data_IF_490784738489
#
_entry.id   IF_490784738489
#
_cell.length_a   1.000
_cell.length_b   1.000
_cell.length_c   1.000
_cell.angle_alpha   90.00
_cell.angle_beta   90.00
_cell.angle_gamma   90.00
#
_symmetry.space_group_name_H-M   'P 1'
#
loop_
_entity.id
_entity.type
_entity.pdbx_description
1 polymer ?
#
# COMPACT_ATOMS: atom_id res chain seq x y z
N UNK A 1 -16.02 -3.91 -31.87
CA UNK A 1 -15.30 -2.99 -32.53
C UNK A 1 -13.86 -3.56 -32.32
N UNK A 2 -13.26 -4.03 -33.29
CA UNK A 2 -12.04 -4.93 -32.93
C UNK A 2 -11.12 -4.17 -31.65
N UNK A 3 -11.09 -5.08 -30.67
CA UNK A 3 -10.09 -3.90 -29.86
C UNK A 3 -8.57 -4.74 -30.30
N UNK A 4 -7.97 -3.84 -30.98
CA UNK A 4 -6.37 -3.90 -30.95
C UNK A 4 -5.83 -4.25 -30.01
N UNK A 5 -5.63 -5.01 -29.19
CA UNK A 5 -4.39 -5.47 -28.26
C UNK A 5 -3.56 -4.60 -28.45
N UNK A 6 -2.48 -3.77 -27.91
CA UNK A 6 -1.35 -2.70 -27.92
C UNK A 6 0.15 -4.02 -27.67
N UNK A 7 0.76 -4.20 -29.14
CA UNK A 7 1.56 -5.05 -28.81
C UNK A 7 2.68 -4.45 -27.93
N UNK A 8 3.34 -5.12 -27.07
CA UNK A 8 4.15 -4.83 -26.21
C UNK A 8 6.22 -5.57 -26.48
N UNK A 9 6.82 -4.99 -26.12
CA UNK A 9 8.21 -5.38 -26.19
C UNK A 9 8.70 -5.50 -24.44
N UNK A 10 9.08 -6.31 -23.68
CA UNK A 10 9.70 -6.68 -22.38
C UNK A 10 11.15 -5.99 -22.36
N UNK A 11 11.85 -5.64 -21.99
CA UNK A 11 12.67 -5.22 -21.62
C UNK A 11 13.65 -5.30 -19.95
N UNK A 12 14.18 -5.99 -20.01
CA UNK A 12 15.06 -6.15 -18.65
C UNK A 12 16.35 -5.91 -18.37
N UNK A 13 17.06 -5.79 -17.34
CA UNK A 13 18.17 -5.39 -16.99
C UNK A 13 18.73 -6.80 -15.74
N UNK A 14 19.83 -6.84 -15.84
CA UNK A 14 20.50 -8.52 -15.16
C UNK A 14 21.84 -7.55 -15.10
N UNK A 15 21.87 -7.30 -13.31
CA UNK A 15 23.06 -6.96 -12.70
C UNK A 15 24.15 -8.30 -12.61
N UNK A 16 25.24 -7.53 -12.91
CA UNK A 16 26.24 -8.88 -12.71
C UNK A 16 27.74 -8.37 -11.77
N UNK A 17 27.28 -7.92 -10.93
CA UNK A 17 28.02 -6.95 -10.70
C UNK A 17 29.00 -8.07 -9.38
N UNK A 18 30.01 -7.88 -8.85
CA UNK A 18 30.96 -8.64 -8.28
C UNK A 18 30.05 -8.68 -6.50
N UNK A 19 29.50 -7.96 -6.09
CA UNK A 19 28.82 -7.75 -5.34
C UNK A 19 27.61 -8.04 -5.07
N UNK A 20 26.73 -8.19 -6.05
CA UNK A 20 25.76 -8.91 -6.10
C UNK A 20 25.33 -9.30 -7.94
N UNK A 21 25.21 -10.56 -7.85
CA UNK A 21 24.58 -11.65 -8.53
C UNK A 21 22.96 -11.87 -8.49
N UNK A 22 22.55 -11.63 -9.39
CA UNK A 22 21.00 -11.93 -9.52
C UNK A 22 21.33 -13.11 -10.83
N UNK A 23 20.85 -14.47 -10.13
CA UNK A 23 20.71 -15.39 -10.94
C UNK A 23 20.12 -14.92 -12.07
N UNK A 24 20.33 -16.08 -13.71
CA UNK A 24 19.66 -16.07 -14.82
C UNK A 24 18.08 -16.84 -14.25
N UNK A 25 18.44 -17.20 -13.64
CA UNK A 25 16.72 -17.36 -12.73
C UNK A 25 15.97 -16.49 -12.23
N UNK A 26 16.68 -15.48 -11.67
CA UNK A 26 16.01 -14.28 -10.95
C UNK A 26 15.42 -13.29 -11.69
N UNK A 27 15.95 -12.88 -12.81
CA UNK A 27 15.76 -12.32 -13.77
C UNK A 27 14.64 -12.70 -14.81
N UNK A 28 14.89 -13.76 -15.25
CA UNK A 28 13.67 -14.87 -15.64
C UNK A 28 12.38 -14.83 -15.53
N UNK A 29 12.60 -15.10 -14.04
CA UNK A 29 10.87 -14.94 -13.17
C UNK A 29 10.46 -13.75 -13.17
N UNK A 30 11.24 -12.61 -12.75
CA UNK A 30 10.87 -10.90 -13.10
C UNK A 30 10.21 -10.77 -14.11
N UNK A 31 10.43 -11.12 -15.41
CA UNK A 31 10.25 -10.88 -16.78
C UNK A 31 9.17 -12.04 -16.61
N UNK A 32 9.12 -13.09 -16.74
CA UNK A 32 7.65 -13.55 -16.44
C UNK A 32 6.42 -13.02 -15.62
N UNK A 33 6.63 -12.32 -14.55
CA UNK A 33 6.11 -11.55 -13.73
C UNK A 33 5.66 -10.31 -14.33
N UNK A 34 6.26 -9.32 -14.95
CA UNK A 34 6.39 -8.61 -15.64
C UNK A 34 5.54 -8.87 -17.43
N UNK A 35 5.14 -10.08 -18.12
CA UNK A 35 4.67 -10.58 -18.89
C UNK A 35 3.27 -10.58 -18.12
N UNK A 36 2.70 -11.14 -17.62
CA UNK A 36 1.58 -11.22 -17.08
C UNK A 36 1.17 -10.11 -16.15
N UNK A 37 1.62 -9.29 -15.74
CA UNK A 37 1.18 -7.84 -15.82
C UNK A 37 1.15 -7.10 -16.75
N UNK A 38 1.96 -7.03 -17.92
CA UNK A 38 1.68 -6.13 -19.11
C UNK A 38 0.05 -6.99 -19.95
N UNK A 39 -0.07 -8.29 -20.22
CA UNK A 39 -1.47 -9.19 -20.52
C UNK A 39 -2.33 -8.35 -19.34
N UNK A 40 -2.01 -8.66 -17.81
CA UNK A 40 -3.45 -7.86 -17.40
C UNK A 40 -3.62 -6.18 -17.67
N UNK A 41 -2.55 -5.74 -18.32
CA UNK A 41 -2.84 -4.39 -18.68
C UNK A 41 -3.62 -4.47 -20.11
N UNK A 42 -3.97 -5.59 -20.80
CA UNK A 42 -4.66 -5.25 -21.84
C UNK A 42 -3.65 -5.41 -23.42
N UNK A 43 -2.50 -5.44 -22.70
CA UNK A 43 -1.09 -5.59 -24.02
C UNK A 43 -0.89 -7.12 -24.21
N UNK A 44 -0.28 -6.93 -25.74
CA UNK A 44 0.13 -8.33 -26.39
C UNK A 44 1.53 -8.29 -26.08
N UNK A 45 2.73 -9.69 -25.49
CA UNK A 45 3.60 -9.44 -25.60
C UNK A 45 4.05 -10.37 -26.23
N UNK A 46 4.66 -9.12 -27.14
CA UNK A 46 5.55 -10.19 -28.84
C UNK A 46 6.78 -10.37 -28.94
N UNK A 47 7.55 -10.30 -27.78
CA UNK A 47 9.00 -10.34 -27.47
C UNK A 47 10.11 -9.62 -25.54
N UNK A 48 10.82 -10.38 -25.66
CA UNK A 48 11.97 -10.08 -24.44
C UNK A 48 12.97 -9.98 -24.49
N UNK A 49 13.65 -8.63 -23.87
CA UNK A 49 15.26 -8.43 -24.09
C UNK A 49 15.58 -8.48 -22.71
N UNK A 50 16.81 -9.11 -22.73
CA UNK A 50 17.64 -8.91 -21.22
C UNK A 50 18.85 -8.88 -21.45
N UNK A 51 19.52 -7.72 -20.83
CA UNK A 51 20.51 -7.30 -20.92
C UNK A 51 21.60 -7.16 -19.84
N UNK A 52 22.68 -8.14 -19.61
CA UNK A 52 23.23 -8.33 -18.69
C UNK A 52 24.65 -7.16 -18.42
N UNK A 53 24.45 -6.10 -17.57
CA UNK A 53 25.90 -4.95 -17.29
C UNK A 53 25.71 -4.88 -15.78
N UNK A 54 26.84 -4.62 -15.69
CA UNK A 54 27.74 -4.37 -14.51
C UNK A 54 26.54 -3.28 -13.53
N UNK A 55 26.07 -2.28 -14.10
CA UNK A 55 25.22 -1.13 -13.72
C UNK A 55 23.96 -0.80 -14.80
N UNK A 56 23.42 -0.16 -13.95
CA UNK A 56 22.20 0.50 -15.35
C UNK A 56 22.88 1.83 -15.68
N UNK A 57 22.65 1.81 -17.18
CA UNK A 57 23.24 3.01 -18.09
C UNK A 57 22.75 4.22 -17.27
N UNK A 58 23.26 5.76 -17.59
CA UNK A 58 22.32 7.17 -16.84
C UNK A 58 21.86 7.33 -17.70
N UNK A 59 21.70 6.90 -18.81
CA UNK A 59 21.23 7.73 -19.71
C UNK A 59 20.48 7.32 -20.43
N UNK A 60 20.37 5.40 -20.70
CA UNK A 60 19.68 4.45 -21.83
C UNK A 60 19.56 3.52 -20.42
N UNK A 61 19.49 3.42 -20.07
CA UNK A 61 19.00 2.19 -18.69
C UNK A 61 19.93 0.48 -19.32
N UNK A 62 19.53 -0.17 -20.08
CA UNK A 62 20.44 -0.86 -20.90
C UNK A 62 21.55 -0.68 -21.90
N UNK A 63 21.64 0.61 -22.21
CA UNK A 63 22.36 1.11 -23.04
C UNK A 63 21.83 1.28 -24.34
N UNK A 64 22.54 2.42 -25.21
CA UNK A 64 21.96 2.56 -26.97
C UNK A 64 21.82 1.64 -27.67
N UNK A 65 22.80 1.16 -27.76
CA UNK A 65 23.38 0.34 -28.64
C UNK A 65 22.29 -1.18 -28.62
N UNK A 66 21.30 -1.90 -27.48
CA UNK A 66 20.94 -2.34 -27.11
C UNK A 66 19.43 -1.92 -26.99
N UNK A 67 19.34 -0.19 -27.31
CA UNK A 67 18.08 -0.05 -27.45
C UNK A 67 17.85 -0.09 -29.05
N UNK A 68 18.92 0.28 -29.74
CA UNK A 68 18.87 0.09 -31.52
C UNK A 68 18.00 -0.92 -31.76
N UNK A 69 19.10 -2.32 -31.35
CA UNK A 69 18.57 -3.42 -31.47
C UNK A 69 16.77 -3.73 -31.02
N UNK A 70 16.11 -3.15 -29.47
CA UNK A 70 15.11 -3.43 -29.49
C UNK A 70 14.18 -2.48 -30.36
N UNK A 71 14.91 -1.48 -30.69
CA UNK A 71 13.76 -0.12 -32.20
C UNK A 71 13.75 -1.19 -33.27
N UNK A 72 14.75 -2.15 -34.08
CA UNK A 72 14.71 -2.86 -34.92
C UNK A 72 13.62 -4.06 -34.96
N UNK A 73 13.07 -4.38 -33.41
CA UNK A 73 12.21 -5.87 -33.47
C UNK A 73 10.83 -4.99 -33.38
N UNK A 74 10.85 -3.54 -32.88
CA UNK A 74 9.68 -2.53 -32.67
C UNK A 74 9.10 -2.40 -34.05
N UNK A 75 9.99 -2.11 -34.83
CA UNK A 75 9.42 -2.40 -35.99
C UNK A 75 9.01 -3.34 -36.93
N UNK A 76 9.55 -4.25 -36.45
CA UNK A 76 9.63 -6.11 -37.42
C UNK A 76 8.51 -6.36 -36.69
N UNK A 77 8.06 -6.34 -35.65
CA UNK A 77 6.87 -6.85 -34.89
C UNK A 77 5.81 -6.01 -34.66
N UNK A 78 5.72 -4.96 -35.43
CA UNK A 78 4.57 -3.33 -35.18
C UNK A 78 4.71 -3.99 -33.83
N UNK A 79 4.94 -3.42 -32.84
CA UNK A 79 5.05 -3.45 -31.16
C UNK A 79 4.84 -1.93 -31.44
N UNK A 80 3.65 -1.41 -30.77
CA UNK A 80 3.59 0.01 -30.51
C UNK A 80 4.42 0.41 -29.09
N UNK A 81 4.29 -0.42 -27.99
CA UNK A 81 5.18 0.03 -26.41
C UNK A 81 5.99 -0.78 -26.64
N UNK A 82 7.42 -0.48 -25.84
CA UNK A 82 7.93 -0.91 -25.01
C UNK A 82 7.94 -0.96 -23.09
N UNK A 83 8.16 -1.79 -22.45
CA UNK A 83 7.58 -2.19 -21.13
C UNK A 83 8.94 -2.27 -20.72
N UNK A 84 9.97 -1.89 -19.47
CA UNK A 84 11.22 -1.94 -18.64
C UNK A 84 10.71 -2.60 -17.28
N UNK A 85 11.88 -3.47 -16.61
CA UNK A 85 11.07 -4.31 -15.86
C UNK A 85 11.69 -3.25 -14.60
N UNK A 86 12.29 -2.55 -14.57
CA UNK A 86 12.49 -1.29 -13.26
C UNK A 86 12.28 -0.36 -14.20
N UNK A 87 12.52 0.84 -12.34
CA UNK A 87 11.59 2.58 -12.52
C UNK A 87 12.96 3.02 -13.49
N UNK A 88 12.38 4.20 -14.15
CA UNK A 88 13.08 4.49 -15.06
C UNK A 88 13.12 5.95 -14.66
N UNK A 89 13.87 6.69 -14.57
CA UNK A 89 14.19 8.43 -14.61
C UNK A 89 13.16 9.00 -15.56
N UNK A 90 13.24 10.51 -15.18
CA UNK A 90 12.46 10.55 -16.49
C UNK A 90 13.57 11.67 -17.34
N UNK A 91 14.73 11.60 -17.14
CA UNK A 91 15.36 11.42 -18.30
C UNK A 91 16.10 10.11 -19.15
N UNK A 92 16.39 9.20 -18.76
CA UNK A 92 16.02 7.82 -19.32
C UNK A 92 14.85 7.48 -20.34
N UNK A 93 13.75 8.08 -19.75
CA UNK A 93 12.38 8.23 -20.48
C UNK A 93 12.57 8.92 -21.42
N UNK A 94 13.21 10.03 -21.70
CA UNK A 94 12.88 10.96 -23.26
C UNK A 94 13.49 10.08 -23.65
N UNK A 95 15.07 9.69 -23.04
CA UNK A 95 16.32 9.38 -23.98
C UNK A 95 15.72 7.99 -25.00
N UNK A 96 15.27 7.31 -24.33
CA UNK A 96 14.64 5.86 -24.42
C UNK A 96 13.63 6.40 -25.84
N UNK A 97 12.71 7.12 -25.54
CA UNK A 97 11.29 7.11 -26.27
C UNK A 97 11.99 8.08 -27.56
N UNK A 98 13.32 8.80 -27.64
CA UNK A 98 13.66 9.31 -28.77
C UNK A 98 14.26 8.34 -29.55
N UNK A 99 15.22 7.32 -28.78
CA UNK A 99 15.50 6.09 -29.88
C UNK A 99 14.53 5.45 -30.29
N UNK A 100 13.75 4.89 -29.39
CA UNK A 100 12.60 3.75 -29.83
C UNK A 100 11.35 4.78 -31.04
N UNK A 101 10.89 5.77 -30.56
CA UNK A 101 10.13 6.07 -31.56
C UNK A 101 8.79 5.37 -31.11
N UNK A 102 8.38 4.92 -30.31
CA UNK A 102 7.30 4.45 -29.69
C UNK A 102 6.88 4.37 -27.87
N UNK A 103 5.86 4.52 -27.43
CA UNK A 103 5.43 4.51 -26.09
C UNK A 103 6.00 3.78 -25.43
N UNK A 104 6.82 4.40 -23.95
CA UNK A 104 7.99 3.73 -23.43
C UNK A 104 7.12 4.04 -21.76
N UNK A 105 7.10 2.55 -21.20
CA UNK A 105 6.48 2.31 -19.99
C UNK A 105 7.21 1.97 -19.30
N UNK A 106 7.81 2.23 -18.21
CA UNK A 106 8.48 1.42 -16.58
C UNK A 106 7.31 0.39 -15.95
N UNK A 107 7.88 -0.32 -14.94
CA UNK A 107 7.13 -0.95 -14.31
C UNK A 107 6.15 -0.15 -13.35
N UNK A 108 6.59 0.64 -12.63
CA UNK A 108 5.26 1.42 -12.01
C UNK A 108 4.71 1.84 -12.81
N UNK A 109 4.80 2.74 -13.95
CA UNK A 109 3.69 3.24 -15.30
C UNK A 109 2.82 1.90 -15.38
N UNK A 110 3.55 0.68 -15.73
CA UNK A 110 2.53 0.03 -16.35
C UNK A 110 1.88 -0.60 -14.89
N UNK A 111 1.85 -0.77 -13.93
CA UNK A 111 1.00 -0.77 -12.48
C UNK A 111 -0.27 0.23 -12.40
N UNK A 112 0.45 1.47 -12.63
CA UNK A 112 -0.60 2.25 -12.62
C UNK A 112 -1.17 2.32 -13.80
N UNK A 113 -1.25 1.96 -15.07
CA UNK A 113 -2.30 1.75 -16.11
C UNK A 113 -3.49 0.89 -15.62
N UNK A 114 -3.07 -0.46 -15.48
CA UNK A 114 -3.54 -1.46 -14.92
C UNK A 114 -4.81 -1.10 -13.94
N UNK A 115 -4.26 -0.29 -12.66
CA UNK A 115 -5.34 0.28 -12.03
C UNK A 115 -6.05 1.19 -12.98
N UNK A 116 -6.07 2.71 -13.02
CA UNK A 116 -6.54 3.54 -13.90
C UNK A 116 -7.38 2.51 -14.91
N UNK A 117 -7.49 1.39 -15.19
CA UNK A 117 -8.20 1.01 -16.57
C UNK A 117 -9.27 -0.32 -15.79
N UNK A 118 -8.90 -0.50 -14.58
CA UNK A 118 -9.67 -1.28 -13.70
C UNK A 118 -10.76 0.06 -13.02
N UNK A 119 -10.19 1.34 -12.47
CA UNK A 119 -11.03 2.54 -12.05
C UNK A 119 -11.90 3.22 -12.99
N UNK A 120 -12.08 2.69 -14.16
CA UNK A 120 -12.66 3.38 -14.98
C UNK A 120 -14.02 2.49 -15.43
N UNK A 121 -13.81 1.41 -16.05
CA UNK A 121 -15.05 0.49 -16.13
C UNK A 121 -16.05 -0.16 -15.21
N UNK A 122 -17.03 0.13 -14.81
CA UNK A 122 -18.27 -0.40 -14.28
C UNK A 122 -17.81 -1.64 -13.23
N UNK A 123 -16.97 -2.77 -14.13
CA UNK A 123 -17.28 -4.28 -13.65
C UNK A 123 -15.91 -4.44 -13.08
N UNK A 124 -14.87 -3.40 -13.63
CA UNK A 124 -13.09 -3.32 -13.02
C UNK A 124 -14.01 -2.31 -11.41
N UNK A 125 -14.34 -1.11 -11.49
CA UNK A 125 -14.86 -0.43 -10.32
C UNK A 125 -15.07 -1.67 -9.39
N UNK A 126 -16.29 -2.24 -9.60
CA UNK A 126 -16.96 -3.53 -9.17
C UNK A 126 -15.90 -4.61 -8.33
N UNK A 127 -14.82 -4.86 -9.71
CA UNK A 127 -14.24 -6.09 -8.75
C UNK A 127 -12.71 -4.93 -8.11
N UNK A 128 -12.47 -3.94 -8.29
CA UNK A 128 -11.56 -3.10 -6.96
C UNK A 128 -12.54 -3.71 -6.18
N UNK A 129 -13.67 -2.69 -6.20
CA UNK A 129 -14.39 -2.56 -4.40
C UNK A 129 -14.58 -4.25 -3.76
N UNK A 130 -14.60 -5.12 -4.80
CA UNK A 130 -14.74 -6.57 -4.57
C UNK A 130 -13.54 -6.84 -3.75
N UNK A 131 -12.56 -7.08 -4.46
CA UNK A 131 -10.74 -7.22 -3.96
C UNK A 131 -10.84 -5.92 -2.66
N UNK A 132 -11.27 -4.56 -3.16
CA UNK A 132 -11.04 -4.38 -1.15
C UNK A 132 -11.39 -4.78 -0.55
N UNK A 133 -13.07 -5.52 -0.54
CA UNK A 133 -13.88 -6.18 0.47
C UNK A 133 -13.12 -7.65 0.75
N UNK A 134 -12.27 -7.99 -0.53
CA UNK A 134 -11.75 -9.07 -0.12
C UNK A 134 -10.32 -8.90 1.07
N UNK A 135 -9.83 -7.37 0.93
CA UNK A 135 -8.64 -7.16 1.39
C UNK A 135 -8.79 -6.04 3.01
N UNK A 136 -10.01 -6.61 3.43
CA UNK A 136 -10.53 -6.49 4.88
C UNK A 136 -10.21 -7.32 5.63
N UNK A 137 -9.27 -7.02 6.94
CA UNK A 137 -8.61 -7.88 7.28
C UNK A 137 -8.98 -7.63 9.17
N UNK A 138 -9.95 -8.92 9.09
CA UNK A 138 -10.44 -8.49 10.76
C UNK A 138 -8.59 -9.10 11.66
N UNK A 139 -8.89 -7.75 12.47
CA UNK A 139 -7.87 -8.22 14.04
C UNK A 139 -8.77 -7.91 15.11
N UNK A 140 -7.44 -8.21 16.03
CA UNK A 140 -8.60 -7.96 17.52
C UNK A 140 -7.23 -7.08 18.52
N UNK A 141 -7.73 -5.83 18.94
CA UNK A 141 -6.92 -5.07 19.71
C UNK A 141 -6.73 -5.42 21.17
N UNK A 142 -5.42 -5.33 22.14
CA UNK A 142 -5.40 -6.30 23.22
C UNK A 142 -6.45 -6.11 24.28
N UNK A 143 -7.46 -5.29 24.43
CA UNK A 143 -8.73 -4.83 24.94
C UNK A 143 -9.81 -6.25 24.42
N UNK A 144 -9.43 -6.94 23.13
CA UNK A 144 -10.39 -7.73 22.38
C UNK A 144 -11.47 -6.79 21.95
N UNK A 145 -11.27 -5.87 21.49
CA UNK A 145 -12.22 -5.04 20.49
C UNK A 145 -11.17 -5.55 19.29
N UNK A 146 -12.70 -6.09 18.07
CA UNK A 146 -12.33 -6.31 16.79
C UNK A 146 -12.17 -4.51 15.97
N UNK A 147 -11.09 -4.90 15.18
CA UNK A 147 -10.78 -3.54 14.40
C UNK A 147 -10.97 -4.34 12.79
N UNK A 148 -11.36 -3.17 12.03
CA UNK A 148 -11.15 -3.90 10.53
C UNK A 148 -9.83 -3.03 9.53
N UNK A 149 -8.64 -3.94 9.20
CA UNK A 149 -7.57 -3.54 8.71
C UNK A 149 -7.94 -3.21 7.17
N UNK A 150 -7.90 -2.27 6.54
CA UNK A 150 -7.88 -1.95 4.86
C UNK A 150 -6.14 -1.70 4.38
N UNK A 151 -6.00 -2.52 3.69
CA UNK A 151 -4.97 -2.84 3.20
C UNK A 151 -4.61 -1.95 2.04
N UNK A 152 -4.56 -0.43 2.02
CA UNK A 152 -4.35 0.48 0.66
C UNK A 152 -3.19 0.36 -0.05
N UNK A 153 -3.81 0.72 -1.42
CA UNK A 153 -2.09 0.79 -2.29
C UNK A 153 -1.44 1.80 -1.82
N UNK A 154 -0.17 0.51 -1.71
CA UNK A 154 1.16 2.01 -1.23
C UNK A 154 1.55 2.97 -2.29
N UNK A 155 2.42 3.76 -1.78
CA UNK A 155 2.85 5.09 -2.73
C UNK A 155 3.97 4.59 -3.32
N UNK A 156 3.83 4.77 -4.70
CA UNK A 156 5.05 4.71 -5.84
C UNK A 156 5.47 5.95 -5.47
N UNK A 157 6.80 5.83 -5.77
CA UNK A 157 7.77 7.37 -5.62
C UNK A 157 7.07 8.19 -6.68
N UNK A 158 7.21 9.44 -7.08
CA UNK A 158 6.96 10.27 -8.19
C UNK A 158 5.63 10.07 -9.03
N UNK A 159 4.74 10.14 -8.49
CA UNK A 159 3.41 10.05 -9.28
C UNK A 159 3.39 11.73 -9.92
N UNK A 160 3.41 12.14 -11.17
CA UNK A 160 2.60 12.76 -12.18
C UNK A 160 1.88 13.36 -11.51
N UNK A 161 1.33 14.96 -11.27
CA UNK A 161 0.62 15.68 -11.19
C UNK A 161 -0.94 15.03 -11.70
N UNK A 162 -1.14 14.43 -12.82
CA UNK A 162 -1.95 13.85 -13.38
C UNK A 162 -2.54 12.68 -13.40
N UNK A 163 -1.81 12.01 -12.43
CA UNK A 163 -2.04 10.44 -11.63
C UNK A 163 -2.32 10.47 -10.34
N UNK A 164 -2.20 11.87 -9.61
CA UNK A 164 -2.70 12.07 -8.14
C UNK A 164 -4.03 11.76 -7.59
N UNK A 165 -4.75 12.05 -8.98
CA UNK A 165 -6.41 11.67 -8.99
C UNK A 165 -6.85 10.41 -9.04
N UNK A 166 -6.19 9.71 -9.61
CA UNK A 166 -6.79 8.17 -9.76
C UNK A 166 -6.03 7.86 -8.54
N UNK A 167 -4.99 8.07 -7.60
CA UNK A 167 -4.72 7.54 -6.26
C UNK A 167 -5.57 7.90 -5.50
N UNK A 168 -5.95 9.35 -5.34
CA UNK A 168 -6.87 10.13 -4.53
C UNK A 168 -8.06 9.25 -5.12
N UNK A 169 -8.75 8.86 -5.98
CA UNK A 169 -10.05 7.82 -5.68
C UNK A 169 -9.67 6.36 -4.87
N UNK A 170 -8.42 6.14 -5.07
CA UNK A 170 -8.30 4.89 -4.46
C UNK A 170 -7.59 5.29 -2.92
N UNK A 171 -7.58 6.30 -2.30
CA UNK A 171 -7.11 6.95 -1.20
C UNK A 171 -8.74 7.20 -0.65
N UNK A 172 -9.75 7.77 -0.96
CA UNK A 172 -10.76 8.00 -0.18
C UNK A 172 -11.38 7.57 0.88
N UNK A 173 -11.14 6.18 0.63
CA UNK A 173 -11.20 4.88 1.77
C UNK A 173 -10.96 5.72 3.27
N UNK A 174 -9.61 6.52 2.77
CA UNK A 174 -9.13 6.79 4.63
C UNK A 174 -9.81 7.89 5.21
N UNK A 175 -10.72 8.70 3.96
CA UNK A 175 -12.05 9.15 4.93
C UNK A 175 -12.61 9.01 5.66
N UNK A 176 -12.43 7.74 5.35
CA UNK A 176 -13.75 7.08 6.35
C UNK A 176 -13.38 5.96 7.72
N UNK A 177 -11.57 6.01 7.67
CA UNK A 177 -10.89 5.53 8.75
C UNK A 177 -11.23 6.24 10.24
N UNK A 178 -11.34 5.53 10.93
CA UNK A 178 -10.91 6.31 12.40
C UNK A 178 -9.70 6.32 12.84
N UNK A 179 -8.60 5.72 12.19
CA UNK A 179 -7.30 5.86 12.41
C UNK A 179 -6.32 5.34 11.23
N UNK A 180 -5.04 6.24 11.18
CA UNK A 180 -4.46 5.97 9.56
C UNK A 180 -2.97 5.35 10.50
N UNK A 181 -2.84 4.05 9.53
CA UNK A 181 -1.31 3.53 10.31
C UNK A 181 -0.30 3.73 8.79
N UNK A 182 0.66 4.79 8.65
CA UNK A 182 1.45 5.07 7.86
C UNK A 182 3.22 4.96 7.57
N UNK A 183 2.85 3.28 7.04
CA UNK A 183 4.16 2.48 7.47
C UNK A 183 5.35 2.97 6.81
N UNK A 184 6.30 3.03 6.64
CA UNK A 184 7.44 3.64 6.04
C UNK A 184 8.92 2.95 5.97
N UNK A 185 9.21 2.50 4.81
CA UNK A 185 10.38 1.12 4.52
C UNK A 185 11.41 2.39 5.09
N UNK A 186 12.09 1.77 6.26
CA UNK A 186 13.50 2.77 6.38
C UNK A 186 14.66 2.14 6.11
N UNK A 187 15.01 0.94 5.21
CA UNK A 187 15.77 0.43 4.89
C UNK A 187 16.29 1.07 3.83
N UNK A 188 15.46 2.30 2.63
CA UNK A 188 15.10 2.92 1.55
C UNK A 188 15.91 4.30 1.95
N UNK A 189 17.09 4.78 1.19
CA UNK A 189 17.54 5.31 1.32
C UNK A 189 16.75 7.10 1.02
N UNK A 190 15.80 7.01 0.54
CA UNK A 190 14.62 7.91 0.21
C UNK A 190 13.69 7.81 0.90
N UNK A 191 13.82 7.17 1.88
CA UNK A 191 12.23 6.85 2.54
C UNK A 191 11.65 8.21 3.22
N UNK A 192 12.40 9.53 3.32
CA UNK A 192 12.02 11.06 3.97
C UNK A 192 11.07 11.67 2.75
N UNK A 193 11.80 11.13 1.44
CA UNK A 193 10.50 11.88 0.13
C UNK A 193 10.02 10.99 -0.24
N UNK A 194 9.46 10.10 0.34
CA UNK A 194 8.51 9.46 0.20
C UNK A 194 7.67 9.18 1.33
N UNK A 195 8.00 9.63 2.79
CA UNK A 195 7.00 10.15 3.46
C UNK A 195 6.40 11.37 3.61
N UNK A 196 7.58 12.02 3.02
CA UNK A 196 6.28 14.01 3.07
C UNK A 196 5.84 13.75 1.90
N UNK A 197 5.94 12.81 0.61
CA UNK A 197 4.80 12.67 -0.43
C UNK A 197 3.43 12.29 0.14
N UNK A 198 3.44 10.96 0.54
CA UNK A 198 2.58 10.56 1.65
C UNK A 198 1.57 11.90 2.20
N UNK A 199 2.42 12.21 3.11
CA UNK A 199 2.08 13.05 4.08
C UNK A 199 1.14 14.31 3.30
N UNK A 200 1.87 15.06 2.82
CA UNK A 200 1.16 15.98 1.65
C UNK A 200 -0.27 15.19 0.46
N UNK A 201 -0.07 13.94 0.16
CA UNK A 201 -1.47 13.40 -0.35
C UNK A 201 -2.41 13.65 0.57
N UNK A 202 -2.07 12.70 2.08
CA UNK A 202 -3.38 13.12 3.25
C UNK A 202 -3.64 14.37 3.38
N UNK A 203 -2.90 15.20 3.49
CA UNK A 203 -3.31 16.58 3.74
C UNK A 203 -4.16 17.55 2.35
N UNK A 204 -4.17 17.02 1.07
CA UNK A 204 -4.56 17.25 0.17
C UNK A 204 -6.23 16.44 0.41
N UNK A 205 -6.53 14.83 0.80
CA UNK A 205 -7.68 14.26 1.01
C UNK A 205 -8.39 15.21 2.19
N UNK A 206 -8.07 15.82 3.40
CA UNK A 206 -8.17 16.91 4.29
C UNK A 206 -8.75 16.03 5.27
N UNK A 207 -7.87 14.99 5.38
CA UNK A 207 -7.58 13.86 6.68
C UNK A 207 -6.92 14.48 7.84
N UNK A 208 -6.46 15.78 8.09
CA UNK A 208 -5.42 15.90 8.81
C UNK A 208 -6.30 15.99 9.99
N UNK A 209 -7.57 15.91 10.57
CA UNK A 209 -7.94 15.72 12.01
C UNK A 209 -7.66 14.38 12.24
N UNK A 210 -7.49 13.35 11.58
CA UNK A 210 -7.27 11.96 11.80
C UNK A 210 -6.36 11.41 12.65
N UNK A 211 -6.36 10.57 13.94
CA UNK A 211 -4.96 10.26 14.20
C UNK A 211 -4.50 9.27 13.37
N UNK A 212 -3.00 9.77 13.36
CA UNK A 212 -1.66 9.08 12.23
C UNK A 212 -0.80 8.66 13.37
N UNK A 213 -0.98 6.85 13.49
CA UNK A 213 0.39 6.24 14.21
C UNK A 213 1.61 6.16 12.56
N UNK A 214 2.75 6.82 12.82
CA UNK A 214 3.87 6.39 11.82
C UNK A 214 4.67 5.30 12.33
N UNK A 215 4.91 4.11 11.57
CA UNK A 215 5.64 2.74 11.48
C UNK A 215 6.58 2.91 10.64
N UNK A 216 7.72 3.10 11.60
CA UNK A 216 9.12 2.99 10.73
C UNK A 216 9.55 1.03 10.83
N UNK A 217 9.20 0.30 9.62
CA UNK A 217 9.29 -0.74 9.36
C UNK A 217 10.63 -1.41 8.65
N UNK A 218 10.83 -2.62 8.38
CA UNK A 218 12.05 -3.36 8.24
C UNK A 218 13.27 -2.54 8.90
N UNK A 219 13.20 -2.58 10.51
CA UNK A 219 14.50 -2.52 11.42
C UNK A 219 15.53 -3.54 11.09
N UNK A 220 15.15 -4.58 10.65
CA UNK A 220 15.67 -6.17 11.11
C UNK A 220 16.93 -5.41 9.58
N UNK A 221 16.79 -4.85 8.44
CA UNK A 221 18.04 -4.70 7.18
C UNK A 221 18.57 -3.62 8.37
N UNK A 222 18.18 -2.76 9.15
CA UNK A 222 19.48 -1.84 9.52
C UNK A 222 20.58 -2.73 10.56
N UNK A 223 21.97 -1.60 10.64
CA UNK A 223 23.35 -2.43 11.25
C UNK A 223 22.81 -2.28 12.99
N UNK A 224 22.88 -3.38 13.90
CA UNK A 224 22.72 -3.02 14.80
C UNK A 224 23.60 -1.86 15.30
N UNK A 225 23.14 -0.68 16.39
CA UNK A 225 23.80 0.54 16.98
C UNK A 225 22.70 1.42 16.32
N UNK A 226 21.96 1.67 15.31
CA UNK A 226 20.79 3.03 15.75
C UNK A 226 19.83 2.76 16.71
N UNK A 227 20.29 3.84 17.38
CA UNK A 227 19.28 4.30 18.86
C UNK A 227 17.84 4.52 18.30
N UNK A 228 17.36 3.56 18.04
CA UNK A 228 15.49 3.80 17.60
C UNK A 228 14.74 3.92 18.90
N UNK A 229 14.86 5.12 18.49
CA UNK A 229 13.84 6.26 20.01
C UNK A 229 12.16 6.35 19.69
N UNK A 230 11.52 5.01 19.77
CA UNK A 230 9.84 5.82 19.65
C UNK A 230 9.52 6.88 20.39
N UNK A 231 8.94 7.80 19.35
CA UNK A 231 8.08 8.90 19.98
C UNK A 231 6.85 8.39 20.30
N UNK A 232 5.83 9.48 20.63
CA UNK A 232 4.24 9.24 20.83
C UNK A 232 3.76 8.69 20.14
N UNK A 233 3.54 9.11 18.92
CA UNK A 233 3.25 8.75 17.37
C UNK A 233 3.79 7.95 16.74
N UNK A 234 5.30 7.69 16.46
CA UNK A 234 5.83 7.15 16.05
C UNK A 234 6.93 5.72 16.69
N UNK A 235 6.76 4.42 15.83
CA UNK A 235 7.17 3.38 16.73
C UNK A 235 8.33 2.38 15.38
N UNK A 236 9.17 2.20 16.35
CA UNK A 236 9.85 1.32 14.84
C UNK A 236 9.95 -0.33 14.90
N UNK A 237 9.41 -1.24 14.50
CA UNK A 237 9.12 -2.05 14.18
C UNK A 237 10.01 -3.03 12.94
N UNK A 238 10.05 -4.30 13.10
CA UNK A 238 10.20 -5.26 11.99
C UNK A 238 8.77 -6.26 12.20
N UNK A 239 7.96 -6.05 10.58
CA UNK A 239 7.41 -6.62 11.04
C UNK A 239 7.36 -8.27 10.50
N UNK A 240 8.78 -8.47 9.60
CA UNK A 240 8.71 -9.75 9.22
C UNK A 240 9.48 -10.41 10.21
N UNK A 241 9.85 -9.99 11.62
CA UNK A 241 10.67 -10.79 12.54
C UNK A 241 9.44 -10.26 13.84
N UNK A 242 8.40 -10.03 14.13
CA UNK A 242 7.10 -9.68 14.58
C UNK A 242 8.01 -8.89 15.36
N UNK A 243 8.54 -8.01 15.22
CA UNK A 243 9.57 -7.11 16.53
C UNK A 243 8.47 -5.97 16.69
N UNK A 244 8.23 -5.27 18.05
CA UNK A 244 7.78 -4.22 18.63
C UNK A 244 6.16 -4.23 18.23
N UNK A 245 5.64 -5.44 17.37
CA UNK A 245 4.24 -5.21 17.06
C UNK A 245 3.32 -5.31 18.06
N UNK A 246 3.54 -5.86 19.45
CA UNK A 246 2.32 -5.15 20.87
C UNK A 246 2.67 -3.93 20.65
N UNK A 247 3.93 -3.33 20.86
CA UNK A 247 3.44 -1.70 21.52
C UNK A 247 2.86 -0.91 20.37
N UNK A 248 3.04 -1.44 18.79
CA UNK A 248 1.62 -0.67 18.31
C UNK A 248 0.32 -1.06 18.20
N UNK A 249 0.10 -2.55 18.64
CA UNK A 249 -1.34 -2.74 18.92
C UNK A 249 -1.88 -2.08 20.28
N UNK A 250 -0.85 -1.92 21.41
CA UNK A 250 -0.93 -1.13 22.93
C UNK A 250 -1.52 0.67 22.09
N UNK A 251 -0.15 0.97 21.32
CA UNK A 251 -0.86 2.55 20.54
C UNK A 251 -2.07 2.46 19.75
N UNK A 252 -2.31 1.78 19.25
CA UNK A 252 -3.71 1.57 18.31
C UNK A 252 -4.89 1.62 19.52
N UNK A 253 -4.69 0.57 20.81
CA UNK A 253 -5.82 0.84 21.63
C UNK A 253 -5.72 1.99 22.08
N UNK A 254 -4.36 2.69 22.75
CA UNK A 254 -4.51 3.84 23.19
C UNK A 254 -5.31 5.28 22.08
N UNK A 255 -4.79 5.28 21.27
CA UNK A 255 -5.56 6.18 20.21
C UNK A 255 -7.01 6.20 19.85
N UNK A 256 -7.18 4.79 19.30
CA UNK A 256 -8.56 4.71 19.10
C UNK A 256 -9.59 4.71 20.34
N UNK A 257 -9.27 4.73 21.67
CA UNK A 257 -9.90 4.55 22.96
C UNK A 257 -9.53 6.18 23.30
N UNK A 258 -8.92 7.24 22.82
CA UNK A 258 -8.83 8.76 23.42
C UNK A 258 -10.00 8.80 23.48
N UNK A 259 -10.89 8.90 23.39
CA UNK A 259 -12.54 9.47 23.81
C UNK A 259 -13.57 8.34 24.37
N UNK A 260 -12.70 7.65 24.52
CA UNK A 260 -13.71 6.36 25.50
C UNK A 260 -13.61 6.29 26.76
N UNK A 261 -15.13 6.76 27.52
CA UNK A 261 -15.46 6.78 28.71
C UNK A 261 -15.88 5.55 29.31
N UNK A 262 -14.95 5.73 30.81
CA UNK A 262 -15.08 4.44 31.53
C UNK A 262 -16.33 4.08 32.75
N UNK A 263 -17.53 3.69 32.34
CA UNK A 263 -18.83 3.75 32.66
C UNK A 263 -19.31 2.72 33.94
N UNK A 264 -19.68 2.96 34.88
CA UNK A 264 -20.50 1.73 35.63
C UNK A 264 -21.66 1.79 35.30
N UNK A 265 -22.61 1.01 35.16
CA UNK A 265 -24.02 1.24 34.44
C UNK A 265 -24.69 0.04 35.35
N UNK A 266 -26.10 0.71 36.04
CA UNK A 266 -26.79 -0.33 36.96
C UNK A 266 -27.63 -0.39 35.94
N UNK A 267 -28.66 -1.56 35.47
CA UNK A 267 -30.03 -1.78 35.11
C UNK A 267 -30.79 -2.98 36.01
N UNK A 268 -32.12 -2.21 35.97
CA UNK A 268 -32.76 -3.54 36.44
C UNK A 268 -33.13 -4.62 35.81
N UNK A 269 -33.22 -5.87 36.33
CA UNK A 269 -33.62 -7.02 35.51
C UNK A 269 -34.23 -7.21 34.07
N UNK A 270 -35.56 -5.86 34.20
CA UNK A 270 -36.16 -6.24 33.07
C UNK A 270 -36.01 -5.38 32.25
N UNK A 271 -34.42 -4.42 32.23
CA UNK A 271 -33.93 -3.66 31.11
C UNK A 271 -32.36 -4.51 30.60
N UNK A 272 -32.87 -6.01 30.58
CA UNK A 272 -31.55 -6.68 30.43
C UNK A 272 -31.06 -6.49 28.61
N UNK A 273 -32.12 -5.90 28.00
CA UNK A 273 -31.73 -5.58 26.75
C UNK A 273 -30.97 -4.31 26.27
N UNK A 274 -30.78 -3.85 27.41
CA UNK A 274 -29.63 -2.56 27.30
C UNK A 274 -28.27 -3.20 26.98
N UNK A 275 -27.71 -4.26 28.06
CA UNK A 275 -26.93 -5.19 28.64
C UNK A 275 -26.61 -5.98 27.26
N UNK A 276 -28.01 -6.37 26.69
CA UNK A 276 -27.39 -7.37 25.33
C UNK A 276 -26.68 -6.34 24.35
N UNK A 277 -27.48 -4.71 23.91
CA UNK A 277 -26.95 -4.04 22.93
C UNK A 277 -25.38 -3.42 23.67
N UNK A 278 -25.25 -3.19 24.81
CA UNK A 278 -24.01 -2.88 25.09
C UNK A 278 -22.74 -4.38 25.25
N UNK A 279 -23.05 -5.43 25.48
CA UNK A 279 -22.31 -6.20 25.52
C UNK A 279 -21.95 -6.99 23.97
N UNK A 280 -22.95 -6.58 22.99
CA UNK A 280 -21.98 -6.74 21.75
C UNK A 280 -21.69 -5.51 21.08
N UNK A 281 -21.58 -4.88 21.38
CA UNK A 281 -20.93 -3.36 20.57
C UNK A 281 -19.15 -3.38 21.96
N UNK A 282 -19.51 -3.42 22.92
CA UNK A 282 -18.26 -3.34 23.68
C UNK A 282 -18.07 -4.75 24.59
N UNK A 283 -16.59 -4.87 24.96
CA UNK A 283 -16.31 -5.63 25.46
C UNK A 283 -17.00 -5.04 27.28
N UNK A 284 -17.29 -5.74 28.20
CA UNK A 284 -17.18 -5.43 29.05
C UNK A 284 -16.79 -6.42 30.34
N UNK A 285 -15.92 -5.39 30.84
CA UNK A 285 -14.74 -5.37 32.00
C UNK A 285 -14.98 -6.27 33.30
N UNK A 286 -16.78 -6.16 33.73
CA UNK A 286 -17.09 -6.69 35.00
C UNK A 286 -18.31 -6.68 34.15
N UNK A 287 -18.79 -7.87 34.80
CA UNK A 287 -20.24 -8.22 35.12
C UNK A 287 -20.80 -8.62 36.92
N UNK A 288 -21.66 -8.09 37.37
CA UNK A 288 -21.90 -8.57 38.64
C UNK A 288 -24.21 -8.09 38.86
N UNK A 289 -24.43 -9.76 39.71
CA UNK A 289 -25.80 -9.91 39.38
C UNK A 289 -25.79 -9.42 41.18
N UNK A 290 -26.62 -8.17 41.34
CA UNK A 290 -27.19 -8.13 42.90
C UNK A 290 -29.20 -8.70 42.72
N UNK A 291 -29.73 -8.12 43.99
CA UNK A 291 -30.63 -8.79 44.46
C UNK A 291 -31.72 -8.01 43.59
N UNK A 292 -31.26 -7.06 43.46
CA UNK A 292 -32.46 -5.72 42.25
C UNK A 292 -31.91 -5.34 41.02
N UNK A 293 -30.75 -5.44 40.38
CA UNK A 293 -30.51 -4.95 39.39
C UNK A 293 -29.03 -5.85 38.70
N UNK A 294 -28.64 -5.77 37.55
CA UNK A 294 -27.16 -5.93 36.99
C UNK A 294 -26.56 -4.84 36.93
N UNK A 295 -25.25 -4.77 37.93
CA UNK A 295 -23.70 -3.54 37.47
C UNK A 295 -23.07 -4.51 36.74
N UNK A 296 -22.40 -3.76 35.92
CA UNK A 296 -21.44 -3.87 34.88
C UNK A 296 -20.36 -2.48 34.41
N UNK A 297 -19.52 -2.79 34.30
CA UNK A 297 -18.29 -1.51 33.90
C UNK A 297 -17.94 -2.04 32.21
N UNK A 298 -18.09 -1.03 31.39
CA UNK A 298 -17.46 -1.05 30.18
C UNK A 298 -16.66 0.49 29.52
N UNK A 299 -15.92 0.61 28.57
CA UNK A 299 -15.69 2.02 28.34
C UNK A 299 -16.83 2.11 26.59
N UNK A 300 -17.23 3.21 26.71
CA UNK A 300 -18.20 3.65 25.96
C UNK A 300 -17.49 4.90 25.15
N UNK A 301 -17.68 4.79 23.96
CA UNK A 301 -17.68 6.06 23.26
C UNK A 301 -18.43 7.30 23.18
N UNK A 302 -17.73 8.70 23.06
CA UNK A 302 -18.64 9.88 23.13
C UNK A 302 -20.03 9.74 23.07
N UNK A 303 -20.49 9.28 21.93
CA UNK A 303 -22.12 9.18 21.20
C UNK A 303 -22.91 8.11 22.21
N UNK A 304 -22.37 7.07 22.55
CA UNK A 304 -22.91 6.12 23.31
C UNK A 304 -23.08 6.81 25.11
N UNK A 305 -21.88 6.85 25.02
CA UNK A 305 -21.54 7.77 26.98
C UNK A 305 -22.98 9.06 26.96
N UNK A 306 -23.33 9.70 25.93
CA UNK A 306 -24.30 10.76 26.37
C UNK A 306 -25.42 10.37 25.88
N UNK A 307 -25.80 9.37 25.56
CA UNK A 307 -27.36 8.34 25.38
C UNK A 307 -27.45 7.41 27.11
N UNK A 308 -26.68 6.80 27.73
CA UNK A 308 -26.77 6.04 28.48
C UNK A 308 -26.03 6.88 29.74
N UNK A 309 -25.55 8.19 29.63
CA UNK A 309 -25.24 8.65 31.02
C UNK A 309 -26.02 9.94 31.13
#
# INVERSE_FOLDING_TARGET
>A
MDSRQEKAILVGLNITSKTFRSTEKDINEAMTELSNLAEAAGATVVARFIQNRPSKDVGYYVGKGKLEEVREQCLLLDAGMVIFNDELSGTQIRNIEEVLEVKVLDRTALILDIFAQRALSKEGKLQVELAQLRTLRKAVLPNKLEFLVVDTVGFVSQLPHNLIDAFKATLEEVKFADLIIHVVDISNDHFEMQMNTTLDVLKELGVENKPVITVYNKTDLLASGNDFKNKEDSLYISARNHVNLDQLLNLLEQKLMKDSYGVKIAIPFDKGEILYYLRNKYPVDKIEYKEESIEFTLRLNEQDFKKYH
#
